data_IF_213315184523
#
_entry.id   IF_213315184523
#
_cell.length_a   1.000
_cell.length_b   1.000
_cell.length_c   1.000
_cell.angle_alpha   90.00
_cell.angle_beta   90.00
_cell.angle_gamma   90.00
#
_symmetry.space_group_name_H-M   'P 1'
#
loop_
_entity.id
_entity.type
_entity.pdbx_description
1 polymer ?
#
# COMPACT_ATOMS: atom_id res chain seq x y z
N UNK A 1 35.95 -8.54 15.35
CA UNK A 1 35.95 -9.35 16.13
C UNK A 1 35.71 -8.74 17.82
N UNK A 2 36.86 -7.67 17.98
CA UNK A 2 36.60 -6.42 18.97
C UNK A 2 35.38 -6.14 19.05
N UNK A 3 35.15 -5.89 18.03
CA UNK A 3 33.82 -4.93 18.40
C UNK A 3 32.34 -5.87 18.67
N UNK A 4 32.61 -7.17 18.45
CA UNK A 4 31.52 -7.66 18.63
C UNK A 4 31.75 -8.30 20.35
N UNK A 5 32.69 -8.10 20.89
CA UNK A 5 32.84 -8.90 22.24
C UNK A 5 32.73 -7.92 23.14
N UNK A 6 33.27 -6.40 22.68
CA UNK A 6 32.74 -5.36 23.58
C UNK A 6 31.20 -5.13 23.59
N UNK A 7 30.38 -5.43 22.67
CA UNK A 7 28.88 -5.16 22.54
C UNK A 7 27.86 -6.24 23.35
N UNK A 8 28.43 -7.29 23.01
CA UNK A 8 28.10 -9.13 23.41
C UNK A 8 28.32 -9.73 24.45
N UNK A 9 29.64 -9.19 24.73
CA UNK A 9 30.26 -9.62 26.08
C UNK A 9 31.29 -11.05 25.89
N UNK A 10 31.04 -11.35 25.01
CA UNK A 10 32.36 -12.67 25.21
C UNK A 10 32.60 -12.36 23.41
N UNK A 11 33.46 -13.52 23.08
CA UNK A 11 34.10 -14.00 21.68
C UNK A 11 33.65 -14.53 20.84
N UNK A 12 33.47 -14.11 19.72
CA UNK A 12 32.80 -14.84 18.60
C UNK A 12 33.38 -15.85 18.18
N UNK A 13 34.87 -16.22 18.31
CA UNK A 13 36.06 -16.41 17.79
C UNK A 13 35.76 -18.37 18.32
N UNK A 14 35.19 -18.84 19.33
CA UNK A 14 35.43 -19.75 19.33
C UNK A 14 34.06 -20.66 18.66
N UNK A 15 33.03 -19.96 18.03
CA UNK A 15 31.73 -19.83 17.39
C UNK A 15 31.28 -19.44 16.32
N UNK A 16 32.78 -19.04 15.50
CA UNK A 16 32.77 -18.82 14.00
C UNK A 16 31.89 -20.01 13.34
N UNK A 17 32.26 -20.91 13.53
CA UNK A 17 31.78 -22.25 12.66
C UNK A 17 30.46 -21.73 12.34
N UNK A 18 29.82 -21.81 13.51
CA UNK A 18 28.03 -21.72 13.83
C UNK A 18 28.10 -20.51 12.86
N UNK A 19 28.42 -19.91 12.08
CA UNK A 19 27.89 -19.04 11.30
C UNK A 19 27.50 -19.02 9.86
N UNK A 20 28.48 -20.70 9.54
CA UNK A 20 27.98 -21.21 8.52
C UNK A 20 27.35 -22.67 8.15
N UNK A 21 27.67 -22.99 9.43
CA UNK A 21 27.12 -24.75 9.94
C UNK A 21 26.45 -24.76 11.24
N UNK A 22 25.42 -25.71 11.45
CA UNK A 22 25.34 -25.72 12.30
C UNK A 22 26.21 -26.94 13.61
N UNK A 23 25.88 -26.40 14.48
CA UNK A 23 27.30 -26.73 15.71
C UNK A 23 26.46 -26.66 17.24
N UNK A 24 25.11 -27.00 16.90
CA UNK A 24 24.36 -27.27 17.74
C UNK A 24 24.02 -26.04 18.79
N UNK A 25 23.37 -26.31 20.10
CA UNK A 25 22.46 -25.21 21.22
C UNK A 25 22.57 -23.78 20.94
N UNK A 26 24.63 -23.36 20.74
CA UNK A 26 24.93 -22.17 20.71
C UNK A 26 24.90 -22.09 19.30
N UNK A 27 24.39 -22.50 17.86
CA UNK A 27 23.71 -22.01 16.89
C UNK A 27 23.20 -20.74 16.59
N UNK A 28 22.10 -21.23 16.94
CA UNK A 28 21.23 -19.77 17.26
C UNK A 28 21.10 -18.66 17.66
N UNK A 29 22.02 -18.42 18.78
CA UNK A 29 22.15 -17.28 19.52
C UNK A 29 23.47 -16.74 18.75
N UNK A 30 24.51 -17.49 18.72
CA UNK A 30 26.01 -16.87 17.69
C UNK A 30 25.33 -16.20 16.60
N UNK A 31 24.59 -16.85 15.70
CA UNK A 31 23.76 -16.36 14.62
C UNK A 31 23.32 -14.63 14.88
N UNK A 32 22.43 -14.83 15.92
CA UNK A 32 21.67 -13.65 16.17
C UNK A 32 22.74 -12.76 16.89
N UNK A 33 23.25 -12.80 17.42
CA UNK A 33 24.40 -11.80 18.23
C UNK A 33 24.91 -11.47 16.92
N UNK A 34 25.64 -12.24 15.94
CA UNK A 34 26.49 -11.45 15.02
C UNK A 34 25.57 -10.29 14.15
N UNK A 35 24.46 -10.86 13.74
CA UNK A 35 23.34 -10.08 12.61
C UNK A 35 23.48 -8.83 13.80
N UNK A 36 22.46 -8.92 14.88
CA UNK A 36 22.59 -7.55 15.82
C UNK A 36 24.05 -6.79 15.74
N UNK A 37 25.29 -7.51 15.91
CA UNK A 37 26.35 -6.59 15.92
C UNK A 37 26.67 -6.48 14.75
N UNK A 38 26.18 -6.99 13.35
CA UNK A 38 26.72 -6.09 12.41
C UNK A 38 25.35 -5.13 11.73
N UNK A 39 24.31 -4.95 12.33
CA UNK A 39 23.35 -3.95 11.81
C UNK A 39 23.49 -2.76 12.94
N UNK A 40 24.15 -2.99 14.19
CA UNK A 40 24.38 -1.59 14.92
C UNK A 40 26.13 -1.27 14.31
N UNK A 41 26.74 -2.07 14.04
CA UNK A 41 28.16 -1.16 13.46
C UNK A 41 27.67 -0.68 12.12
N UNK A 42 26.46 -1.23 11.07
CA UNK A 42 26.11 -0.48 10.11
C UNK A 42 25.16 0.97 10.44
N UNK A 43 25.06 1.01 11.55
CA UNK A 43 24.06 1.81 11.95
C UNK A 43 25.04 3.08 12.30
N UNK A 44 26.15 2.66 12.93
CA UNK A 44 26.93 3.62 13.48
C UNK A 44 28.19 4.22 13.03
N UNK A 45 28.04 2.85 11.80
CA UNK A 45 29.80 3.64 10.62
C UNK A 45 29.18 4.00 9.55
N UNK A 46 27.55 3.70 9.06
CA UNK A 46 27.17 4.32 7.76
C UNK A 46 25.98 5.32 8.33
N UNK A 47 24.71 4.94 8.83
CA UNK A 47 23.46 5.54 8.52
C UNK A 47 23.22 6.66 9.31
N UNK A 48 24.04 6.51 10.48
CA UNK A 48 23.74 7.27 11.43
C UNK A 48 24.63 8.79 11.30
N UNK A 49 26.04 8.15 9.97
CA UNK A 49 26.77 9.20 10.03
C UNK A 49 26.40 10.49 8.93
N UNK A 50 25.54 9.47 7.90
CA UNK A 50 25.21 10.45 6.59
C UNK A 50 23.77 10.64 6.91
N UNK A 51 23.24 10.56 8.03
CA UNK A 51 21.63 11.17 8.41
C UNK A 51 22.11 12.72 9.04
N UNK A 52 23.29 12.27 9.94
CA UNK A 52 23.85 13.56 10.76
C UNK A 52 24.13 14.79 9.82
N UNK A 53 25.40 13.92 8.87
CA UNK A 53 26.09 14.87 8.07
C UNK A 53 25.11 15.58 7.21
N UNK A 54 24.07 14.61 6.40
CA UNK A 54 22.91 15.85 5.74
C UNK A 54 21.88 16.39 6.35
N UNK A 55 21.39 16.45 7.62
CA UNK A 55 20.96 17.35 8.61
C UNK A 55 21.94 18.39 8.71
N UNK A 56 23.28 18.38 9.34
CA UNK A 56 23.89 19.62 8.93
C UNK A 56 23.62 20.45 8.15
N UNK A 57 23.70 20.37 7.00
CA UNK A 57 24.16 20.60 5.57
C UNK A 57 22.40 20.98 5.16
N UNK A 58 21.29 20.73 5.66
CA UNK A 58 19.99 20.94 5.36
C UNK A 58 19.86 20.35 4.43
N UNK A 59 20.32 19.40 3.65
CA UNK A 59 20.00 18.34 2.75
C UNK A 59 19.02 16.82 3.50
N UNK A 60 18.10 16.55 2.56
CA UNK A 60 17.76 15.20 3.28
C UNK A 60 18.18 13.65 2.53
N UNK A 61 18.70 12.96 3.94
CA UNK A 61 18.99 11.84 3.32
C UNK A 61 17.29 10.73 2.48
N UNK A 62 17.66 10.65 1.99
CA UNK A 62 16.31 9.73 0.82
C UNK A 62 17.45 8.47 -0.07
N UNK A 63 16.30 7.99 0.00
CA UNK A 63 16.83 6.57 -0.93
C UNK A 63 16.12 5.11 0.08
N UNK A 64 16.79 3.59 -0.59
CA UNK A 64 16.23 2.64 0.23
C UNK A 64 17.44 2.10 0.70
N UNK A 65 17.57 0.85 2.03
CA UNK A 65 18.50 -0.38 2.23
C UNK A 65 18.80 -0.99 1.37
N UNK A 66 19.57 -1.64 1.87
CA UNK A 66 20.47 -3.25 1.11
C UNK A 66 18.98 -4.14 0.85
N UNK A 67 18.16 -3.99 1.58
CA UNK A 67 17.15 -5.14 1.68
C UNK A 67 15.72 -4.17 1.19
N UNK A 68 14.47 -5.01 0.61
CA UNK A 68 13.37 -4.52 0.55
C UNK A 68 12.32 -4.33 1.60
N UNK A 69 12.78 -5.55 2.85
CA UNK A 69 12.25 -5.36 4.03
C UNK A 69 12.56 -4.90 5.31
N UNK A 70 13.97 -4.52 4.76
CA UNK A 70 14.57 -3.48 5.65
C UNK A 70 14.28 -2.19 6.04
N UNK A 71 13.03 -2.51 7.45
CA UNK A 71 12.57 -0.88 7.95
C UNK A 71 13.66 -0.94 9.25
N UNK A 72 14.51 -1.12 9.67
CA UNK A 72 15.17 -0.75 10.94
C UNK A 72 15.89 0.78 10.22
N UNK A 73 16.91 0.30 9.55
CA UNK A 73 17.33 1.82 9.37
C UNK A 73 16.81 3.23 8.62
N UNK A 74 15.71 3.18 8.37
CA UNK A 74 14.70 3.85 7.79
C UNK A 74 14.06 5.26 8.60
N UNK A 75 14.83 5.15 9.56
CA UNK A 75 14.99 5.78 11.15
C UNK A 75 15.81 6.78 10.92
N UNK A 76 16.95 6.61 9.87
CA UNK A 76 17.98 7.37 9.90
C UNK A 76 17.46 8.40 8.73
N UNK A 77 16.06 8.06 7.67
CA UNK A 77 16.20 9.14 6.56
C UNK A 77 15.22 10.13 7.03
N UNK A 78 15.16 11.30 6.58
CA UNK A 78 14.40 12.61 6.70
C UNK A 78 13.51 12.59 5.73
N UNK A 79 13.83 11.42 4.53
CA UNK A 79 12.69 11.15 3.39
C UNK A 79 12.40 9.61 3.53
N UNK A 80 12.43 8.73 4.24
CA UNK A 80 12.90 7.06 4.35
C UNK A 80 12.04 6.70 3.02
N UNK A 81 12.12 5.95 2.38
CA UNK A 81 12.07 4.99 0.67
C UNK A 81 12.12 3.75 1.00
N UNK A 82 11.19 3.19 -0.24
CA UNK A 82 11.99 1.81 -0.04
C UNK A 82 11.90 1.69 -1.94
N UNK A 83 11.85 0.61 -2.79
CA UNK A 83 12.23 0.32 -4.36
C UNK A 83 10.68 -1.04 -3.93
N UNK A 84 9.91 -0.50 -6.16
CA UNK A 84 9.51 -1.64 -5.83
C UNK A 84 9.91 -2.06 -7.57
N UNK A 85 10.75 -2.88 -8.04
CA UNK A 85 11.37 -3.39 -9.17
C UNK A 85 11.37 -4.65 -9.45
N UNK A 86 11.80 -4.89 -10.70
CA UNK A 86 11.68 -6.55 -11.53
C UNK A 86 10.21 -6.99 -11.34
N UNK A 87 9.04 -6.29 -11.32
CA UNK A 87 7.75 -7.46 -11.06
C UNK A 87 7.59 -7.94 -10.27
N UNK A 88 8.30 -7.55 -9.27
CA UNK A 88 8.25 -8.27 -7.81
C UNK A 88 6.84 -8.01 -7.27
N UNK A 89 6.25 -6.96 -8.00
CA UNK A 89 4.71 -6.59 -7.71
C UNK A 89 3.91 -6.62 -8.93
N UNK A 90 3.05 -6.99 -9.17
CA UNK A 90 1.68 -6.84 -10.15
C UNK A 90 0.66 -6.92 -10.09
N UNK A 91 -0.12 -6.39 -11.49
CA UNK A 91 -1.74 -6.91 -10.59
C UNK A 91 -2.17 -7.97 -10.87
N UNK A 92 -1.72 -8.61 -11.60
CA UNK A 92 -1.72 -9.99 -11.97
C UNK A 92 -1.01 -11.23 -11.29
N UNK A 93 -1.95 -12.30 -10.45
CA UNK A 93 -2.04 -12.98 -9.76
C UNK A 93 -1.58 -12.56 -8.30
N UNK A 94 -0.69 -13.60 -7.27
CA UNK A 94 -0.37 -13.13 -5.86
C UNK A 94 -0.21 -12.54 -5.22
N UNK A 95 0.77 -11.56 -6.16
CA UNK A 95 2.22 -11.32 -5.50
C UNK A 95 2.23 -9.80 -5.43
N UNK A 96 0.65 -9.29 -5.58
CA UNK A 96 0.15 -8.16 -5.28
C UNK A 96 0.11 -7.94 -3.47
N UNK A 97 -0.17 -9.04 -2.38
CA UNK A 97 -0.68 -9.21 -1.44
C UNK A 97 0.41 -10.83 -0.78
N UNK A 98 0.91 -11.36 -1.36
CA UNK A 98 1.56 -12.35 -0.80
C UNK A 98 3.32 -12.13 -1.11
N UNK A 99 3.74 -12.96 0.03
CA UNK A 99 5.05 -13.18 0.24
C UNK A 99 5.75 -11.43 0.41
N UNK A 100 7.26 -11.59 0.47
CA UNK A 100 7.37 -10.31 1.36
C UNK A 100 7.69 -8.93 0.11
N UNK A 101 7.53 -8.82 -1.10
CA UNK A 101 7.54 -7.84 -1.87
C UNK A 101 6.28 -6.92 -1.58
N UNK A 102 4.98 -7.76 -0.93
CA UNK A 102 4.12 -7.46 -0.96
C UNK A 102 3.99 -6.35 0.68
N UNK A 103 5.13 -6.17 1.05
CA UNK A 103 4.71 -5.80 2.35
C UNK A 103 5.34 -4.19 2.23
N UNK A 104 5.88 -4.15 1.06
CA UNK A 104 7.29 -3.15 0.80
C UNK A 104 6.14 -1.67 0.43
N UNK A 105 5.42 -1.92 -0.02
CA UNK A 105 4.66 -0.57 0.33
C UNK A 105 3.77 -0.12 1.37
N UNK A 106 4.29 -0.46 2.83
CA UNK A 106 4.13 -0.23 4.12
C UNK A 106 5.31 0.33 5.17
N UNK A 107 6.52 -0.12 4.04
CA UNK A 107 7.77 -0.24 5.09
C UNK A 107 8.24 1.66 5.22
N UNK A 108 8.97 2.29 4.07
CA UNK A 108 8.41 3.35 4.48
C UNK A 108 7.37 4.39 4.51
N UNK A 109 6.42 3.90 4.81
CA UNK A 109 5.04 4.84 5.05
C UNK A 109 5.49 4.57 6.34
N UNK A 110 5.16 3.10 7.19
CA UNK A 110 4.89 3.37 8.67
C UNK A 110 6.06 4.02 9.17
N UNK A 111 7.24 3.97 8.84
CA UNK A 111 8.70 5.01 9.53
C UNK A 111 8.33 6.12 9.81
N UNK A 112 7.95 6.78 8.57
CA UNK A 112 7.00 8.17 8.25
C UNK A 112 6.21 8.81 9.34
N UNK A 113 5.16 7.77 9.42
CA UNK A 113 4.13 7.96 10.02
C UNK A 113 4.62 8.00 11.93
N UNK A 114 5.43 7.26 12.25
CA UNK A 114 5.88 6.80 13.33
C UNK A 114 6.99 8.09 13.78
N UNK A 115 7.33 8.00 13.17
CA UNK A 115 8.78 9.44 13.16
C UNK A 115 8.26 11.11 12.61
N UNK A 116 6.97 11.08 12.05
CA UNK A 116 6.49 12.36 11.59
C UNK A 116 7.22 12.52 10.53
N UNK A 117 7.90 11.77 9.80
CA UNK A 117 8.57 12.13 8.43
C UNK A 117 7.36 12.94 7.17
N UNK A 118 7.89 14.12 6.71
CA UNK A 118 6.63 14.42 6.01
C UNK A 118 6.55 13.88 4.95
N UNK A 119 7.83 13.59 4.25
CA UNK A 119 7.80 12.60 3.01
C UNK A 119 8.21 11.15 3.12
N UNK A 120 7.51 10.22 2.81
CA UNK A 120 8.10 8.72 2.27
C UNK A 120 7.65 8.51 1.05
N UNK A 121 9.25 7.86 -0.02
CA UNK A 121 8.98 7.86 -0.76
C UNK A 121 9.41 6.22 -1.49
N UNK A 122 8.70 6.35 -2.85
CA UNK A 122 9.01 4.94 -3.17
C UNK A 122 9.89 4.54 -4.87
N UNK A 123 11.02 3.81 -5.24
CA UNK A 123 11.19 3.93 -6.16
C UNK A 123 10.44 2.84 -7.60
N UNK A 124 9.85 3.10 -8.40
CA UNK A 124 8.51 2.14 -8.87
C UNK A 124 8.81 2.11 -10.30
N UNK A 125 8.60 0.90 -11.14
CA UNK A 125 8.79 0.79 -12.61
C UNK A 125 10.04 0.77 -13.09
N UNK A 126 11.37 0.51 -12.17
CA UNK A 126 12.27 0.12 -12.32
C UNK A 126 12.39 -1.84 -12.77
N UNK A 127 13.41 -1.75 -14.29
CA UNK A 127 13.25 -3.50 -14.62
C UNK A 127 11.68 -4.13 -14.77
N UNK A 128 10.84 -3.38 -14.92
CA UNK A 128 9.66 -3.93 -14.94
C UNK A 128 9.52 -4.25 -16.66
N UNK A 129 10.37 -3.63 -17.64
CA UNK A 129 11.10 -4.35 -18.88
C UNK A 129 9.92 -2.87 -20.26
N UNK A 130 10.02 -3.20 -21.16
CA UNK A 130 9.64 -2.57 -22.10
C UNK A 130 8.29 -3.07 -22.37
N UNK A 131 7.52 -3.70 -21.81
CA UNK A 131 6.09 -4.12 -22.17
C UNK A 131 5.48 -3.46 -20.75
N UNK A 132 5.78 -2.28 -20.18
CA UNK A 132 4.88 -1.29 -18.91
C UNK A 132 3.88 -1.22 -19.99
N UNK A 133 3.15 -0.87 -19.41
CA UNK A 133 1.74 -0.24 -19.90
C UNK A 133 1.70 1.51 -18.53
N UNK A 134 1.12 2.00 -19.45
CA UNK A 134 0.48 3.26 -18.46
C UNK A 134 -0.68 3.06 -17.76
N UNK A 135 -1.25 1.78 -17.99
CA UNK A 135 -2.29 0.97 -17.30
C UNK A 135 -1.66 0.43 -15.84
N UNK A 136 -1.27 -0.30 -16.30
CA UNK A 136 0.30 -1.02 -14.66
C UNK A 136 0.58 -0.07 -14.43
N UNK A 137 1.48 1.08 -14.72
CA UNK A 137 1.98 2.72 -14.00
C UNK A 137 0.49 2.99 -12.98
N UNK A 138 -0.18 2.98 -13.07
CA UNK A 138 -1.35 3.66 -12.58
C UNK A 138 -1.72 2.66 -11.54
N UNK A 139 -1.98 1.66 -12.04
CA UNK A 139 -2.30 0.62 -10.86
C UNK A 139 -1.12 0.57 -9.70
N UNK A 140 0.37 0.19 -10.33
CA UNK A 140 1.21 0.74 -9.10
C UNK A 140 1.97 1.64 -8.23
N UNK A 141 1.19 2.75 -9.25
CA UNK A 141 0.73 3.92 -8.27
C UNK A 141 0.03 3.68 -7.25
N UNK A 142 -1.31 3.89 -7.83
CA UNK A 142 -2.47 3.54 -6.76
C UNK A 142 -2.19 2.54 -5.57
N UNK A 143 -1.61 1.37 -5.84
CA UNK A 143 -0.92 0.21 -4.79
C UNK A 143 -0.09 0.67 -3.98
N UNK A 144 1.25 1.50 -4.43
CA UNK A 144 1.76 2.30 -3.54
C UNK A 144 1.12 3.68 -2.47
N UNK A 145 0.31 4.58 -3.31
CA UNK A 145 -0.38 5.28 -2.39
C UNK A 145 -1.70 4.98 -1.13
N UNK A 146 -2.13 3.64 -1.86
CA UNK A 146 -3.01 3.15 -0.62
C UNK A 146 -2.27 2.58 0.68
N UNK A 147 -1.00 2.26 0.19
CA UNK A 147 -0.34 1.81 1.15
C UNK A 147 0.41 3.05 2.38
N UNK A 148 0.09 4.25 2.10
CA UNK A 148 0.86 5.48 2.63
C UNK A 148 2.16 6.09 1.52
N UNK A 149 2.36 5.28 0.75
CA UNK A 149 3.27 6.23 0.27
C UNK A 149 2.98 7.45 -0.51
N UNK A 150 3.60 8.51 -0.62
CA UNK A 150 3.05 9.78 -0.43
C UNK A 150 4.33 11.01 -1.53
N UNK A 151 5.65 10.23 -1.95
CA UNK A 151 6.24 10.56 -3.36
C UNK A 151 6.95 9.22 -3.94
N UNK A 152 6.56 9.73 -5.28
CA UNK A 152 7.28 8.27 -6.20
C UNK A 152 7.99 8.77 -7.04
N UNK A 153 9.08 7.78 -7.08
CA UNK A 153 10.65 8.58 -7.92
C UNK A 153 10.26 7.22 -9.13
N UNK A 154 9.86 7.61 -10.31
CA UNK A 154 9.94 6.68 -11.15
C UNK A 154 11.32 6.04 -11.76
N UNK A 155 11.54 4.89 -11.69
CA UNK A 155 12.58 4.42 -12.17
C UNK A 155 12.55 4.09 -14.27
N UNK A 156 12.87 4.76 -14.97
CA UNK A 156 14.15 6.37 -14.77
C UNK A 156 13.36 6.78 -16.15
N UNK A 157 14.40 7.85 -16.35
CA UNK A 157 14.21 9.00 -17.39
C UNK A 157 15.53 9.01 -17.83
N UNK A 158 15.99 8.27 -18.85
CA UNK A 158 17.16 7.55 -19.64
C UNK A 158 17.63 9.27 -20.48
N UNK A 159 18.22 9.54 -20.45
CA UNK A 159 19.15 10.22 -21.83
C UNK A 159 19.62 10.11 -22.91
N UNK A 160 19.39 8.49 -22.80
CA UNK A 160 19.74 8.05 -24.60
C UNK A 160 19.90 6.65 -24.24
N UNK A 161 18.91 5.86 -25.43
CA UNK A 161 18.58 4.37 -25.54
C UNK A 161 19.42 3.92 -26.36
N UNK A 162 20.36 4.60 -26.80
CA UNK A 162 21.18 4.17 -28.06
C UNK A 162 22.40 2.53 -27.58
N UNK A 163 22.41 1.85 -28.18
CA UNK A 163 23.15 0.53 -28.08
C UNK A 163 22.37 -0.44 -27.35
N UNK A 164 23.83 -0.49 -26.14
CA UNK A 164 23.44 -1.24 -24.54
C UNK A 164 22.43 -0.76 -23.68
N UNK A 165 22.58 0.14 -24.27
CA UNK A 165 21.75 1.21 -22.93
C UNK A 165 20.18 0.91 -22.72
N UNK A 166 19.87 0.37 -23.98
CA UNK A 166 17.86 0.05 -24.39
C UNK A 166 17.45 -1.12 -23.31
N UNK A 167 18.65 -1.91 -22.61
CA UNK A 167 18.73 -3.05 -21.68
C UNK A 167 19.37 -2.65 -20.34
N UNK A 168 19.69 -1.43 -20.24
CA UNK A 168 19.74 -0.82 -18.52
C UNK A 168 18.25 -0.85 -18.00
N UNK A 169 17.95 -1.56 -17.36
CA UNK A 169 16.77 -2.01 -16.56
C UNK A 169 16.11 -1.14 -16.80
N UNK A 170 15.43 -1.95 -18.34
CA UNK A 170 14.08 -0.85 -18.75
C UNK A 170 12.56 -0.72 -18.30
N UNK A 171 11.77 0.18 -18.30
CA UNK A 171 12.10 0.98 -19.57
C UNK A 171 12.48 2.19 -19.19
N UNK A 172 12.47 3.08 -20.45
CA UNK A 172 12.68 4.01 -20.21
C UNK A 172 11.26 5.12 -20.62
N UNK A 173 11.00 5.81 -18.96
CA UNK A 173 9.52 6.56 -18.58
C UNK A 173 9.60 8.11 -19.27
N UNK A 174 10.78 8.22 -19.84
CA UNK A 174 11.08 9.62 -20.28
C UNK A 174 10.78 9.67 -21.67
N UNK A 175 11.81 10.73 -22.16
CA UNK A 175 11.66 11.16 -23.79
C UNK A 175 12.07 10.23 -25.01
N UNK A 176 12.13 8.96 -24.65
CA UNK A 176 12.21 7.93 -25.63
C UNK A 176 11.24 7.16 -25.64
N UNK A 177 10.35 7.21 -24.92
CA UNK A 177 9.13 6.51 -24.63
C UNK A 177 7.73 7.17 -25.76
N UNK A 178 7.05 5.73 -26.20
CA UNK A 178 6.16 6.55 -26.94
C UNK A 178 4.83 7.21 -26.31
N UNK A 179 4.55 7.28 -25.75
CA UNK A 179 3.70 7.30 -24.41
C UNK A 179 4.23 9.29 -23.66
N UNK A 180 5.39 9.15 -23.79
CA UNK A 180 6.18 10.49 -23.40
C UNK A 180 5.32 12.06 -23.55
N UNK A 181 4.53 12.48 -24.80
CA UNK A 181 4.23 13.52 -25.35
C UNK A 181 2.96 13.56 -24.34
N UNK A 182 2.11 12.48 -23.44
CA UNK A 182 0.77 12.46 -22.80
C UNK A 182 1.27 12.02 -21.52
N UNK A 183 2.90 11.75 -21.05
CA UNK A 183 2.90 11.29 -19.70
C UNK A 183 2.67 12.32 -18.61
N UNK A 184 2.74 14.12 -19.27
CA UNK A 184 1.76 14.61 -17.78
C UNK A 184 0.24 14.58 -17.72
N UNK A 185 -0.73 13.95 -17.73
CA UNK A 185 -2.04 13.24 -17.58
C UNK A 185 -1.30 12.48 -16.18
N UNK A 186 -0.47 11.56 -16.81
CA UNK A 186 0.00 10.55 -15.51
C UNK A 186 0.71 11.44 -14.27
N UNK A 187 1.78 12.29 -14.24
CA UNK A 187 2.37 12.76 -13.70
C UNK A 187 1.34 14.05 -12.87
N UNK A 188 0.55 14.71 -13.78
CA UNK A 188 -0.35 15.59 -12.80
C UNK A 188 -1.54 14.74 -11.65
N UNK A 189 -1.75 13.57 -12.15
CA UNK A 189 -2.79 12.68 -11.32
C UNK A 189 -1.88 12.43 -10.35
N UNK A 190 -0.82 11.85 -10.36
CA UNK A 190 0.24 10.91 -9.43
C UNK A 190 0.28 12.02 -8.25
N UNK A 191 0.80 13.31 -8.82
CA UNK A 191 1.11 14.62 -8.23
C UNK A 191 -0.06 14.89 -6.94
N UNK A 192 -1.30 15.37 -7.76
CA UNK A 192 -2.64 15.33 -7.19
C UNK A 192 -2.71 14.56 -5.37
N UNK A 193 -2.46 12.61 -5.76
CA UNK A 193 -2.55 12.51 -5.00
C UNK A 193 -1.61 11.94 -3.82
N UNK A 194 -0.36 12.32 -4.48
CA UNK A 194 0.98 12.66 -3.28
C UNK A 194 0.82 13.84 -2.22
N UNK A 195 0.32 14.70 -2.81
CA UNK A 195 -0.15 16.10 -2.84
C UNK A 195 -1.17 16.12 -1.43
N UNK A 196 -2.06 15.60 -1.53
CA UNK A 196 -3.87 14.88 -1.14
C UNK A 196 -2.89 13.95 0.35
N UNK A 197 -1.74 12.91 0.00
CA UNK A 197 -1.02 11.93 0.91
C UNK A 197 -0.27 12.83 1.96
N UNK A 198 0.26 13.90 1.43
CA UNK A 198 1.51 14.50 2.25
C UNK A 198 0.72 15.39 3.35
N UNK A 199 1.37 15.79 4.51
CA UNK A 199 1.06 16.72 5.39
C UNK A 199 -0.82 16.01 5.93
N UNK A 200 -0.97 15.07 5.97
CA UNK A 200 -2.07 14.15 6.32
C UNK A 200 -1.80 13.37 7.27
N UNK A 201 -2.98 12.85 8.27
CA UNK A 201 -2.77 12.12 9.36
C UNK A 201 -3.62 11.13 8.93
N UNK A 202 -3.02 10.11 8.79
CA UNK A 202 -3.26 8.77 8.72
C UNK A 202 -4.54 8.33 10.00
N UNK A 203 -5.57 7.70 9.67
CA UNK A 203 -6.04 7.59 10.79
C UNK A 203 -6.03 5.16 10.63
N UNK A 204 -6.41 4.78 11.49
CA UNK A 204 -5.58 3.55 11.08
C UNK A 204 -5.53 3.03 12.83
N UNK A 205 -6.35 1.68 13.49
CA UNK A 205 -6.06 1.68 14.97
C UNK A 205 -5.34 -0.30 14.86
N UNK A 206 -4.93 -0.59 13.93
CA UNK A 206 -4.12 -1.58 13.84
C UNK A 206 -2.39 -1.73 13.48
N UNK A 207 -1.41 -2.28 14.10
CA UNK A 207 -0.72 -2.42 14.08
C UNK A 207 -0.18 -3.72 13.73
N UNK A 208 0.65 -4.19 12.89
CA UNK A 208 1.33 -5.86 12.59
C UNK A 208 3.39 -6.02 13.37
N UNK A 209 3.24 -6.17 14.09
CA UNK A 209 4.88 -6.18 14.87
C UNK A 209 5.43 -6.75 13.92
N UNK A 210 6.58 -6.13 13.44
CA UNK A 210 7.43 -6.43 11.94
C UNK A 210 8.96 -6.94 13.04
N UNK A 211 9.80 -7.38 12.08
CA UNK A 211 10.76 -7.81 12.61
C UNK A 211 12.21 -6.32 12.24
N UNK A 212 12.98 -5.96 12.84
CA UNK A 212 14.16 -5.31 12.28
C UNK A 212 13.97 -5.16 10.87
N UNK A 213 14.05 -6.22 10.36
CA UNK A 213 14.77 -6.65 8.55
C UNK A 213 13.71 -7.25 7.86
N UNK A 214 12.26 -7.43 8.48
CA UNK A 214 11.51 -8.68 7.81
C UNK A 214 10.05 -7.91 8.29
N UNK A 215 9.48 -7.75 7.39
CA UNK A 215 8.09 -7.78 6.99
C UNK A 215 7.01 -8.85 6.74
N UNK A 216 6.19 -9.29 7.50
CA UNK A 216 5.01 -10.35 7.48
C UNK A 216 4.30 -10.09 6.67
N UNK A 217 3.48 -11.10 5.93
CA UNK A 217 2.74 -10.61 4.82
C UNK A 217 1.07 -11.39 5.52
N UNK A 218 1.13 -11.94 5.80
CA UNK A 218 -0.03 -13.08 5.80
C UNK A 218 -1.58 -12.47 6.90
N UNK A 219 -0.95 -11.71 8.16
CA UNK A 219 -2.06 -10.72 8.94
C UNK A 219 -2.05 -9.77 7.03
N UNK A 220 -1.45 -8.87 7.16
CA UNK A 220 -1.50 -7.83 5.67
C UNK A 220 -2.20 -8.41 5.10
N UNK A 221 -2.39 -9.12 4.64
CA UNK A 221 -3.23 -9.97 3.31
C UNK A 221 -4.33 -10.06 3.51
N UNK A 222 -4.60 -10.38 4.72
CA UNK A 222 -6.21 -11.06 5.08
C UNK A 222 -6.84 -9.29 5.93
N UNK A 223 -6.01 -8.30 6.39
CA UNK A 223 -6.60 -7.34 6.79
C UNK A 223 -6.66 -6.50 5.60
N UNK A 224 -6.14 -6.27 4.42
CA UNK A 224 -6.35 -5.56 3.13
C UNK A 224 -7.53 -6.17 2.56
N UNK A 225 -7.84 -8.02 2.83
CA UNK A 225 -8.94 -8.42 1.58
C UNK A 225 -10.15 -8.04 2.70
N UNK A 226 -9.78 -7.64 3.71
CA UNK A 226 -10.94 -6.94 4.71
C UNK A 226 -10.99 -5.58 4.84
N UNK A 227 -10.51 -4.89 4.17
CA UNK A 227 -10.61 -3.61 4.62
C UNK A 227 -10.43 -2.66 5.55
N UNK A 228 -9.21 -3.49 5.98
CA UNK A 228 -8.42 -2.59 7.38
C UNK A 228 -7.61 -2.46 7.32
N UNK A 229 -6.84 -0.92 7.13
CA UNK A 229 -5.73 -0.38 7.08
C UNK A 229 -4.79 -0.86 8.58
N UNK A 230 -3.58 -1.07 8.21
CA UNK A 230 -2.46 -1.04 9.41
C UNK A 230 -1.12 -0.34 8.97
N UNK A 231 -0.06 -0.41 9.93
CA UNK A 231 0.82 0.00 9.77
C UNK A 231 2.27 -1.37 10.56
N UNK A 232 3.07 -1.22 10.45
CA UNK A 232 4.26 -1.91 10.79
C UNK A 232 4.97 -1.67 11.61
N UNK A 233 5.16 -2.25 13.28
CA UNK A 233 5.42 -1.56 14.38
C UNK A 233 6.90 -2.50 14.56
N UNK A 234 8.22 -1.72 14.31
CA UNK A 234 9.27 -2.90 14.48
C UNK A 234 9.75 -3.15 16.03
N UNK A 235 10.67 -4.18 15.64
CA UNK A 235 10.70 -4.70 17.08
C UNK A 235 11.29 -3.83 18.06
N UNK A 236 12.77 -3.14 17.91
CA UNK A 236 13.61 -2.01 18.90
C UNK A 236 12.18 -1.01 19.31
N UNK A 237 11.31 -0.55 18.10
CA UNK A 237 10.53 0.66 19.13
C UNK A 237 9.85 -0.26 20.13
N UNK A 238 8.89 -1.02 19.05
CA UNK A 238 8.01 -1.75 20.38
C UNK A 238 8.75 -1.97 22.08
N UNK A 239 10.06 -2.07 21.73
CA UNK A 239 10.48 -2.67 23.29
C UNK A 239 11.09 -1.36 23.63
N UNK A 240 11.32 -0.03 23.02
CA UNK A 240 12.43 1.56 23.36
C UNK A 240 11.59 1.65 23.70
N UNK A 241 10.61 2.11 22.53
CA UNK A 241 9.99 3.68 22.95
C UNK A 241 8.58 3.93 22.63
N UNK A 242 7.75 2.18 22.34
CA UNK A 242 6.75 2.18 22.34
C UNK A 242 5.53 2.52 24.13
N UNK A 243 4.56 2.77 23.97
CA UNK A 243 4.35 2.73 25.55
C UNK A 243 2.85 2.19 25.12
N UNK A 244 1.89 2.43 26.40
CA UNK A 244 0.49 1.55 26.43
C UNK A 244 -0.58 3.19 27.17
N UNK A 245 -1.38 3.26 26.96
CA UNK A 245 -2.06 4.54 27.24
C UNK A 245 -3.23 4.46 26.92
N UNK A 246 -4.52 4.53 27.30
CA UNK A 246 -5.63 4.45 27.43
C UNK A 246 -6.49 2.95 26.14
N UNK A 247 -5.52 1.74 26.81
CA UNK A 247 -5.89 0.60 25.73
C UNK A 247 -5.12 0.31 24.62
N UNK A 248 -4.67 1.34 24.19
CA UNK A 248 -3.60 1.99 22.82
C UNK A 248 -2.52 1.99 22.92
N UNK A 249 -1.77 1.06 21.85
CA UNK A 249 -0.55 1.08 21.63
C UNK A 249 0.23 2.39 21.22
N UNK A 250 0.97 3.18 21.97
CA UNK A 250 1.94 4.81 21.18
C UNK A 250 2.62 4.66 20.32
N UNK A 251 2.33 5.01 19.38
CA UNK A 251 4.35 5.18 18.78
C UNK A 251 3.82 6.25 17.80
N UNK A 252 5.27 7.35 17.87
CA UNK A 252 5.32 8.65 17.53
C UNK A 252 3.37 9.12 17.76
N UNK A 253 3.25 9.82 16.94
CA UNK A 253 1.77 10.43 16.50
C UNK A 253 0.91 9.11 16.38
N UNK A 254 1.24 8.12 16.18
CA UNK A 254 0.13 7.31 16.29
C UNK A 254 -0.50 6.30 17.02
N UNK A 255 -1.61 5.77 17.11
CA UNK A 255 -2.37 5.23 18.35
C UNK A 255 -2.82 3.87 17.77
N UNK A 256 -2.81 2.17 18.68
CA UNK A 256 -3.27 1.54 17.54
C UNK A 256 -3.84 0.58 18.78
N UNK A 257 -5.14 0.28 18.93
CA UNK A 257 -6.27 -0.50 19.56
C UNK A 257 -5.88 -1.49 19.82
N UNK A 258 -4.97 -2.32 18.76
CA UNK A 258 -4.77 -4.23 18.17
C UNK A 258 -3.32 -4.02 17.50
N UNK A 259 -2.85 -4.81 18.58
CA UNK A 259 -1.18 -5.09 18.33
C UNK A 259 -1.35 -6.48 17.69
N UNK A 260 -1.81 -7.15 15.74
CA UNK A 260 -0.95 -8.44 15.79
C UNK A 260 0.50 -8.75 15.29
N UNK A 261 0.49 -9.90 15.83
CA UNK A 261 1.94 -10.98 15.68
C UNK A 261 1.52 -11.97 14.70
N UNK A 262 2.41 -11.67 13.91
CA UNK A 262 2.32 -12.91 12.36
C UNK A 262 3.27 -13.80 12.41
N UNK A 263 3.44 -14.71 13.01
CA UNK A 263 4.54 -15.81 13.35
C UNK A 263 4.16 -17.30 13.97
N UNK A 264 4.81 -18.45 13.35
CA UNK A 264 4.34 -19.58 13.68
C UNK A 264 4.08 -19.78 15.09
N UNK A 265 5.15 -19.28 15.82
CA UNK A 265 5.73 -19.51 16.80
C UNK A 265 5.72 -18.62 17.99
N UNK A 266 5.50 -18.35 19.29
CA UNK A 266 5.95 -17.50 20.20
C UNK A 266 6.85 -16.48 20.37
N UNK A 267 7.05 -15.52 19.66
CA UNK A 267 8.00 -14.20 20.78
C UNK A 267 8.83 -14.98 21.76
N UNK A 268 9.83 -15.25 21.59
CA UNK A 268 10.84 -15.30 22.57
C UNK A 268 11.81 -13.98 22.95
N UNK A 269 12.45 -14.05 24.23
CA UNK A 269 13.49 -12.91 24.38
C UNK A 269 12.92 -11.75 24.50
N UNK A 270 13.80 -10.80 24.12
CA UNK A 270 13.08 -9.36 24.69
C UNK A 270 11.56 -8.75 24.48
N UNK A 271 11.13 -9.64 22.99
CA UNK A 271 10.36 -9.38 22.41
C UNK A 271 8.76 -10.02 23.24
N UNK A 272 9.00 -11.34 23.36
CA UNK A 272 8.30 -11.73 23.96
C UNK A 272 7.56 -11.80 25.40
N UNK A 273 8.66 -10.88 25.95
CA UNK A 273 8.53 -10.26 27.86
C UNK A 273 7.63 -9.12 27.27
N UNK A 274 8.13 -8.03 26.42
CA UNK A 274 7.83 -6.92 26.35
C UNK A 274 5.94 -6.98 25.59
N UNK A 275 5.72 -8.14 24.90
CA UNK A 275 4.37 -8.46 24.79
C UNK A 275 3.28 -8.95 25.82
N UNK A 276 4.16 -9.68 26.65
CA UNK A 276 3.52 -9.99 28.05
C UNK A 276 2.90 -8.97 29.09
N UNK A 277 4.15 -7.88 29.03
CA UNK A 277 3.62 -6.42 29.67
C UNK A 277 2.52 -5.16 28.92
N UNK A 278 2.89 -5.63 27.72
CA UNK A 278 1.69 -4.88 27.12
C UNK A 278 0.02 -5.46 27.19
N UNK A 279 -0.01 -6.50 26.84
CA UNK A 279 -1.54 -7.61 27.45
C UNK A 279 -1.47 -7.26 28.71
N UNK A 280 -0.24 -7.15 29.47
CA UNK A 280 -0.73 -6.83 31.14
C UNK A 280 -1.60 -5.83 31.42
N UNK A 281 -0.84 -4.46 30.36
CA UNK A 281 -1.35 -3.25 30.42
C UNK A 281 -2.65 -2.73 29.69
N UNK A 282 -3.23 -3.89 29.32
CA UNK A 282 -4.65 -4.34 28.49
C UNK A 282 -4.40 -3.77 27.36
N UNK A 283 -3.41 -3.80 26.53
CA UNK A 283 -3.48 -3.64 24.73
C UNK A 283 -3.86 -4.91 24.36
N UNK A 284 -4.84 -5.06 23.33
CA UNK A 284 -5.15 -5.99 22.54
C UNK A 284 -4.44 -6.89 21.72
N UNK A 285 -3.37 -8.42 22.08
CA UNK A 285 -2.55 -8.63 21.39
C UNK A 285 -2.97 -9.61 20.51
N UNK A 286 -3.01 -9.47 19.27
CA UNK A 286 -3.29 -11.03 18.51
C UNK A 286 -2.49 -12.09 17.65
N UNK A 287 -2.35 -13.07 17.98
CA UNK A 287 -1.40 -13.94 16.33
C UNK A 287 -2.02 -14.73 15.77
N UNK A 288 -1.10 -14.57 14.95
CA UNK A 288 -1.77 -15.03 13.48
C UNK A 288 -0.74 -16.12 13.44
N UNK A 289 -1.02 -17.25 13.36
CA UNK A 289 0.03 -18.71 13.64
C UNK A 289 -1.24 -19.54 11.89
N UNK A 290 -0.29 -19.49 10.97
CA UNK A 290 -0.97 -20.21 9.67
C UNK A 290 -1.80 -19.23 9.19
N UNK A 291 -2.79 -19.45 8.61
CA UNK A 291 -3.65 -18.87 7.89
C UNK A 291 -4.78 -17.75 8.99
N UNK A 292 -4.90 -16.75 8.53
CA UNK A 292 -5.48 -15.62 9.54
C UNK A 292 -7.42 -15.86 9.03
N UNK A 293 -7.72 -15.53 9.99
CA UNK A 293 -9.49 -15.30 10.31
C UNK A 293 -10.02 -14.18 10.44
N UNK A 294 -11.12 -14.61 10.91
CA UNK A 294 -12.10 -13.07 11.22
C UNK A 294 -11.76 -13.20 13.01
N UNK A 295 -11.25 -13.59 13.85
CA UNK A 295 -11.07 -14.04 14.84
C UNK A 295 -9.71 -13.01 14.98
N UNK A 296 -9.23 -12.99 14.24
CA UNK A 296 -7.96 -11.50 14.23
C UNK A 296 -8.21 -10.37 14.61
N UNK A 297 -9.30 -9.94 14.02
CA UNK A 297 -9.73 -8.60 14.64
C UNK A 297 -11.37 -8.56 15.02
N UNK A 298 -11.43 -9.40 16.11
CA UNK A 298 -12.94 -9.52 16.76
C UNK A 298 -12.53 -8.49 18.14
N UNK A 299 -13.58 -7.28 18.18
CA UNK A 299 -14.21 -6.60 18.24
C UNK A 299 -13.49 -4.97 17.69
N UNK A 300 -12.67 -5.26 17.00
CA UNK A 300 -12.13 -3.71 16.05
C UNK A 300 -13.63 -3.09 15.69
N UNK A 301 -13.81 -2.06 15.84
CA UNK A 301 -14.91 -1.05 15.32
C UNK A 301 -14.09 -0.58 13.59
N UNK A 302 -14.69 -1.02 12.89
CA UNK A 302 -14.58 -1.07 11.57
C UNK A 302 -14.95 0.02 11.31
N UNK A 303 -14.08 0.57 10.44
CA UNK A 303 -13.59 2.42 9.70
C UNK A 303 -14.70 2.02 8.10
N UNK A 304 -14.57 1.31 7.58
CA UNK A 304 -15.37 0.99 5.93
C UNK A 304 -16.06 -0.68 6.64
N UNK A 305 -17.37 -0.36 6.10
CA UNK A 305 -17.64 -1.67 5.93
C UNK A 305 -18.26 -1.66 4.58
N UNK A 306 -18.52 -2.87 3.76
CA UNK A 306 -18.76 -3.29 2.81
C UNK A 306 -19.71 -4.26 2.25
N UNK A 307 -20.56 -4.25 1.31
CA UNK A 307 -21.82 -4.91 1.11
C UNK A 307 -21.88 -4.78 -0.36
N UNK A 308 -22.24 -6.09 -1.29
CA UNK A 308 -21.81 -7.05 -0.51
C UNK A 308 -20.30 -7.02 -0.74
N UNK A 309 -19.65 -8.42 0.26
CA UNK A 309 -17.78 -8.17 0.75
C UNK A 309 -17.35 -7.92 -1.12
N UNK A 310 -16.02 -6.71 -0.88
CA UNK A 310 -15.31 -6.45 -2.58
C UNK A 310 -13.87 -6.78 -1.82
N UNK A 311 -13.11 -8.28 -1.59
CA UNK A 311 -12.00 -8.41 -1.34
C UNK A 311 -10.80 -7.59 -2.07
N UNK A 312 -11.27 -6.80 -3.16
CA UNK A 312 -10.14 -6.13 -3.89
C UNK A 312 -9.87 -4.68 -3.45
N UNK A 313 -11.05 -4.21 -3.07
CA UNK A 313 -10.84 -2.88 -2.89
C UNK A 313 -10.28 -2.53 -1.59
N UNK A 314 -9.44 -1.35 -1.89
CA UNK A 314 -8.19 -1.01 -1.10
C UNK A 314 -8.52 0.33 -0.70
N UNK A 315 -8.34 0.67 0.70
CA UNK A 315 -8.49 2.36 0.91
C UNK A 315 -7.24 2.79 1.75
N UNK A 316 -7.21 3.82 2.23
CA UNK A 316 -6.35 4.49 3.50
C UNK A 316 -7.70 5.80 3.51
N UNK A 317 -7.43 5.89 5.01
CA UNK A 317 -8.71 6.61 6.05
C UNK A 317 -7.17 7.83 6.12
N UNK A 318 -7.46 9.17 6.05
CA UNK A 318 -6.51 10.39 6.05
C UNK A 318 -6.99 11.15 6.52
N UNK A 319 -6.96 12.37 7.40
CA UNK A 319 -7.39 13.40 8.15
C UNK A 319 -5.96 14.98 7.38
N UNK A 320 -6.99 15.83 6.66
CA UNK A 320 -5.95 17.30 6.49
C UNK A 320 -6.87 18.14 6.63
N UNK A 321 -6.04 19.52 7.47
CA UNK A 321 -7.01 20.25 8.02
C UNK A 321 -8.03 19.85 9.01
N UNK A 322 -8.17 18.99 9.61
CA UNK A 322 -9.51 18.35 10.60
C UNK A 322 -10.46 17.89 9.30
N UNK A 323 -10.38 17.73 8.68
CA UNK A 323 -10.94 17.25 7.25
C UNK A 323 -10.41 15.56 6.70
N UNK A 324 -11.58 14.30 7.11
CA UNK A 324 -11.52 13.33 6.96
C UNK A 324 -11.71 13.17 5.56
N UNK A 325 -10.88 12.17 4.66
CA UNK A 325 -10.98 11.62 3.20
C UNK A 325 -10.39 10.27 3.51
N UNK A 326 -11.45 9.50 2.60
CA UNK A 326 -11.00 8.37 2.16
C UNK A 326 -10.47 8.49 0.78
N UNK A 327 -9.34 7.69 0.70
CA UNK A 327 -8.80 7.54 -0.78
C UNK A 327 -8.68 6.19 -1.13
N UNK A 328 -8.65 5.78 -2.29
CA UNK A 328 -8.61 4.49 -2.81
C UNK A 328 -9.06 4.42 -4.23
N UNK A 329 -9.29 3.26 -4.78
CA UNK A 329 -9.85 2.96 -6.21
C UNK A 329 -10.46 1.66 -6.16
N UNK A 330 -12.33 2.72 -6.40
CA UNK A 330 -13.17 1.91 -6.87
C UNK A 330 -13.44 2.13 -8.25
N UNK A 331 -13.64 0.61 -8.39
CA UNK A 331 -13.42 0.32 -9.97
C UNK A 331 -14.44 -0.73 -10.60
N UNK A 332 -15.75 -0.21 -10.38
CA UNK A 332 -16.99 -1.32 -10.60
C UNK A 332 -16.94 -1.99 -11.65
N UNK A 333 -16.11 -2.99 -12.78
CA UNK A 333 -16.19 -3.70 -13.98
C UNK A 333 -16.82 -4.76 -13.48
N UNK A 334 -17.65 -4.32 -14.87
CA UNK A 334 -18.46 -6.24 -15.48
C UNK A 334 -18.50 -6.27 -16.16
N UNK A 335 -19.15 -7.50 -16.75
CA UNK A 335 -19.32 -8.43 -18.35
C UNK A 335 -20.19 -8.34 -18.35
N UNK A 336 -21.36 -8.79 -19.37
CA UNK A 336 -22.60 -8.93 -19.57
C UNK A 336 -22.86 -9.81 -20.97
N UNK A 337 -23.56 -10.56 -20.88
CA UNK A 337 -23.90 -11.15 -22.35
C UNK A 337 -24.85 -10.04 -23.01
N UNK A 338 -24.78 -9.98 -24.37
CA UNK A 338 -25.68 -9.49 -24.99
C UNK A 338 -26.34 -9.98 -26.09
N UNK A 339 -27.50 -10.58 -26.37
CA UNK A 339 -27.90 -10.85 -27.59
C UNK A 339 -28.80 -10.17 -28.51
N UNK A 340 -28.07 -9.02 -29.36
CA UNK A 340 -28.27 -8.07 -30.14
C UNK A 340 -29.50 -8.38 -31.08
N UNK A 341 -30.97 -8.01 -30.72
CA UNK A 341 -31.82 -8.19 -31.83
C UNK A 341 -31.53 -6.47 -33.04
N UNK A 342 -31.24 -7.20 -34.45
CA UNK A 342 -31.40 -6.54 -35.05
C UNK A 342 -32.40 -5.42 -35.28
N UNK A 343 -31.80 -4.03 -35.42
CA UNK A 343 -32.93 -2.91 -35.50
C UNK A 343 -33.47 -2.22 -34.01
N UNK A 344 -32.79 -2.83 -33.16
CA UNK A 344 -32.65 -2.59 -32.00
C UNK A 344 -32.17 -1.38 -31.47
N UNK A 345 -32.68 -1.11 -30.15
CA UNK A 345 -31.98 0.26 -29.34
C UNK A 345 -31.70 -0.31 -27.92
N UNK A 346 -30.48 0.16 -27.41
CA UNK A 346 -30.04 0.02 -25.69
C UNK A 346 -30.06 0.78 -25.13
N UNK A 347 -30.60 0.90 -24.40
CA UNK A 347 -30.11 1.88 -23.01
C UNK A 347 -29.88 1.14 -21.64
N UNK A 348 -28.20 2.08 -21.28
CA UNK A 348 -28.48 1.97 -19.94
C UNK A 348 -28.49 2.81 -18.88
N UNK A 349 -29.29 2.30 -18.20
CA UNK A 349 -29.53 3.36 -16.79
C UNK A 349 -29.00 2.54 -15.41
N UNK A 350 -28.19 3.16 -15.10
CA UNK A 350 -27.46 3.23 -14.01
C UNK A 350 -28.48 3.26 -12.48
N UNK A 351 -29.68 3.82 -12.73
CA UNK A 351 -30.72 3.79 -12.21
C UNK A 351 -30.15 4.41 -10.74
N UNK A 352 -30.26 4.55 -9.42
CA UNK A 352 -29.80 5.51 -8.45
C UNK A 352 -28.20 5.90 -8.11
N UNK A 353 -27.68 7.09 -8.62
CA UNK A 353 -26.34 7.59 -8.34
C UNK A 353 -26.17 8.25 -7.64
N UNK A 354 -24.83 8.53 -6.22
CA UNK A 354 -24.75 9.59 -5.70
C UNK A 354 -23.30 9.83 -5.88
N UNK A 355 -22.93 10.49 -7.10
CA UNK A 355 -24.11 11.93 -7.15
C UNK A 355 -23.72 12.46 -8.60
N UNK A 356 -22.39 12.41 -9.19
CA UNK A 356 -21.93 12.19 -10.64
C UNK A 356 -21.12 11.30 -10.85
N UNK A 357 -20.95 11.00 -12.45
CA UNK A 357 -20.90 9.19 -12.99
C UNK A 357 -20.26 9.68 -14.66
N UNK A 358 -19.04 9.19 -14.57
CA UNK A 358 -18.31 8.98 -15.80
C UNK A 358 -18.22 7.44 -16.26
N UNK A 359 -18.69 7.11 -16.89
CA UNK A 359 -19.25 5.36 -17.53
C UNK A 359 -18.51 5.07 -18.79
N UNK A 360 -17.88 3.96 -19.41
CA UNK A 360 -17.05 3.46 -20.17
C UNK A 360 -17.78 2.26 -20.76
N UNK A 361 -18.34 1.97 -21.86
CA UNK A 361 -18.92 0.23 -22.29
C UNK A 361 -18.18 -0.13 -23.34
N UNK A 362 -17.38 -1.26 -23.64
CA UNK A 362 -16.58 -1.83 -24.32
C UNK A 362 -15.33 -0.79 -24.59
N UNK A 363 -14.59 0.14 -23.88
CA UNK A 363 -13.98 1.25 -24.19
C UNK A 363 -13.94 2.58 -24.51
N UNK A 364 -15.29 2.45 -24.98
CA UNK A 364 -15.98 3.82 -25.16
C UNK A 364 -16.53 4.72 -24.01
N UNK A 365 -16.33 5.33 -23.93
CA UNK A 365 -16.44 6.36 -22.63
C UNK A 365 -18.00 7.30 -23.40
N UNK A 366 -18.70 7.35 -22.21
CA UNK A 366 -20.00 7.71 -22.11
C UNK A 366 -20.62 9.51 -21.59
N UNK A 367 -21.14 9.99 -22.81
CA UNK A 367 -21.34 11.22 -21.98
C UNK A 367 -21.27 11.75 -20.37
N UNK A 368 -20.18 12.49 -19.73
CA UNK A 368 -20.61 12.49 -17.93
C UNK A 368 -21.92 13.07 -17.78
N UNK A 369 -22.81 12.49 -16.43
CA UNK A 369 -23.74 12.70 -16.23
C UNK A 369 -23.40 13.35 -14.61
N UNK A 370 -24.36 14.56 -14.43
CA UNK A 370 -24.18 15.16 -13.19
C UNK A 370 -25.19 15.31 -12.55
N UNK A 371 -26.54 14.40 -13.11
CA UNK A 371 -27.79 14.70 -12.59
C UNK A 371 -28.71 13.72 -13.39
N UNK A 372 -29.76 12.83 -12.59
CA UNK A 372 -30.76 12.54 -13.33
C UNK A 372 -31.69 12.81 -14.73
N UNK A 373 -32.34 11.45 -16.04
CA UNK A 373 -31.73 10.04 -15.80
C UNK A 373 -30.16 9.84 -16.10
N UNK A 374 -29.32 9.25 -15.15
CA UNK A 374 -28.37 8.61 -15.22
C UNK A 374 -28.10 7.18 -16.22
N UNK A 375 -28.66 7.58 -17.69
CA UNK A 375 -28.55 6.69 -18.92
C UNK A 375 -28.50 7.43 -19.66
N UNK A 376 -28.14 6.10 -21.01
CA UNK A 376 -27.55 6.93 -22.44
C UNK A 376 -28.11 5.65 -23.13
N UNK A 377 -28.14 6.35 -24.58
CA UNK A 377 -28.36 5.40 -25.73
C UNK A 377 -26.60 4.54 -26.07
N UNK A 378 -26.54 3.32 -25.55
CA UNK A 378 -24.90 2.92 -25.54
C UNK A 378 -25.50 1.83 -26.90
N UNK A 379 -26.44 2.23 -27.95
CA UNK A 379 -26.74 1.51 -28.88
C UNK A 379 -25.70 0.90 -29.78
N UNK A 380 -24.58 2.41 -29.86
CA UNK A 380 -23.59 2.05 -30.81
C UNK A 380 -22.08 1.64 -29.86
N UNK A 381 -22.24 1.33 -28.99
CA UNK A 381 -20.93 0.90 -27.76
C UNK A 381 -21.28 -0.59 -27.73
N UNK A 382 -22.22 -1.08 -26.76
CA UNK A 382 -22.65 -2.44 -27.53
C UNK A 382 -22.31 -3.27 -28.36
N UNK A 383 -22.06 -4.53 -28.19
CA UNK A 383 -21.43 -5.71 -28.94
C UNK A 383 -22.46 -6.81 -28.91
N UNK A 384 -22.48 -7.83 -29.80
CA UNK A 384 -23.25 -8.78 -29.76
C UNK A 384 -22.06 -10.05 -28.87
N UNK A 385 -22.93 -11.05 -28.40
CA UNK A 385 -22.00 -11.66 -27.19
C UNK A 385 -21.65 -10.58 -25.90
N UNK A 386 -19.88 -10.99 -25.43
CA UNK A 386 -19.78 -10.43 -24.06
C UNK A 386 -19.56 -8.92 -24.57
N UNK A 387 -19.62 -8.09 -23.07
CA UNK A 387 -19.83 -6.79 -23.38
C UNK A 387 -19.26 -6.15 -21.83
N UNK A 388 -18.41 -5.03 -21.69
CA UNK A 388 -17.50 -4.65 -20.50
C UNK A 388 -17.99 -3.02 -20.29
N UNK A 389 -18.63 -3.06 -18.63
CA UNK A 389 -18.98 -1.76 -18.42
C UNK A 389 -18.27 -1.26 -17.06
N UNK A 390 -17.93 -0.51 -16.92
CA UNK A 390 -17.06 0.68 -16.26
C UNK A 390 -17.63 1.58 -15.82
N UNK A 391 -17.57 1.73 -14.40
CA UNK A 391 -18.63 2.68 -13.92
C UNK A 391 -17.70 3.55 -12.81
N UNK A 392 -17.44 4.91 -13.00
CA UNK A 392 -16.64 5.63 -11.85
C UNK A 392 -17.59 6.59 -11.16
N UNK A 393 -17.71 7.01 -10.09
CA UNK A 393 -19.00 7.68 -8.61
C UNK A 393 -18.21 8.54 -8.12
N UNK A 394 -18.67 9.83 -8.49
CA UNK A 394 -17.96 11.15 -7.53
C UNK A 394 -18.95 11.61 -7.03
N UNK A 395 -19.09 11.89 -5.46
CA UNK A 395 -20.14 12.03 -4.86
C UNK A 395 -20.07 13.88 -4.08
N UNK A 396 -20.76 14.40 -3.79
CA UNK A 396 -20.21 15.63 -2.73
C UNK A 396 -19.73 15.80 -1.64
N UNK A 397 -19.15 16.78 -1.06
CA UNK A 397 -17.99 16.77 0.41
C UNK A 397 -19.01 16.92 1.27
N UNK A 398 -20.03 16.98 1.17
CA UNK A 398 -21.11 17.05 2.22
C UNK A 398 -21.27 15.85 3.77
N UNK A 399 -21.14 14.60 3.46
CA UNK A 399 -20.19 13.61 4.53
C UNK A 399 -18.93 14.02 4.54
N UNK A 400 -18.21 14.55 3.97
CA UNK A 400 -16.97 14.96 4.98
C UNK A 400 -17.14 16.02 5.37
N UNK A 401 -17.62 17.39 5.49
CA UNK A 401 -18.03 18.99 6.11
C UNK A 401 -18.98 18.89 6.89
N UNK A 402 -20.24 18.11 6.60
CA UNK A 402 -21.29 18.18 7.95
C UNK A 402 -21.25 17.29 8.41
N UNK A 403 -21.19 17.14 9.71
CA UNK A 403 -21.31 15.63 10.66
C UNK A 403 -22.81 15.66 10.78
N UNK A 404 -23.68 16.65 11.07
CA UNK A 404 -25.15 16.61 10.89
C UNK A 404 -26.04 16.33 9.72
N UNK A 405 -25.30 15.95 8.48
CA UNK A 405 -26.17 16.00 7.14
C UNK A 405 -24.81 14.46 6.75
N UNK A 406 -25.91 13.20 6.44
CA UNK A 406 -25.30 11.89 6.11
C UNK A 406 -25.95 12.27 4.68
N UNK A 407 -25.07 11.97 3.58
CA UNK A 407 -25.79 11.96 2.35
C UNK A 407 -25.70 9.97 1.60
N UNK A 408 -26.40 9.86 1.28
CA UNK A 408 -25.58 8.05 0.65
C UNK A 408 -24.33 8.67 -1.14
N UNK A 409 -23.82 7.59 -0.91
CA UNK A 409 -22.43 7.76 -2.20
C UNK A 409 -22.57 6.39 -2.71
N UNK A 410 -22.29 6.67 -3.75
CA UNK A 410 -22.39 5.40 -4.89
C UNK A 410 -22.88 4.97 -5.83
N UNK A 411 -23.10 3.60 -6.53
CA UNK A 411 -23.86 3.56 -7.64
C UNK A 411 -24.90 2.50 -6.43
N UNK A 412 -25.72 2.77 -6.49
CA UNK A 412 -27.03 1.91 -6.21
C UNK A 412 -27.99 1.42 -6.75
N UNK A 413 -27.72 1.71 -8.03
CA UNK A 413 -28.53 0.68 -9.14
C UNK A 413 -29.74 0.99 -8.72
N UNK A 414 -30.92 -0.17 -9.04
CA UNK A 414 -30.56 -1.11 -10.42
C UNK A 414 -29.95 -0.57 -11.33
N UNK A 415 -28.36 -1.16 -11.87
CA UNK A 415 -28.06 -1.23 -13.21
C UNK A 415 -28.86 -1.93 -14.28
N UNK A 416 -29.42 -1.26 -15.20
CA UNK A 416 -30.25 -2.36 -16.08
C UNK A 416 -29.71 -1.59 -17.61
N UNK A 417 -29.68 -2.78 -18.64
CA UNK A 417 -29.99 -2.94 -19.80
C UNK A 417 -31.10 -2.82 -20.59
N UNK A 418 -31.75 -1.93 -21.09
CA UNK A 418 -33.21 -2.14 -21.23
C UNK A 418 -33.07 -1.91 -23.10
N UNK A 419 -34.29 -2.87 -23.83
CA UNK A 419 -34.15 -2.39 -24.97
C UNK A 419 -35.25 -1.54 -25.37
N UNK A 420 -35.19 -0.69 -26.21
CA UNK A 420 -35.86 0.54 -26.05
C UNK A 420 -36.86 0.51 -27.13
N UNK A 421 -36.85 -0.30 -28.03
CA UNK A 421 -37.32 -0.66 -29.57
C UNK A 421 -36.74 -0.64 -30.78
N UNK A 422 -37.90 -1.55 -31.91
CA UNK A 422 -37.46 -2.30 -33.02
C UNK A 422 -37.52 -1.36 -34.19
N UNK A 423 -36.98 -0.43 -35.21
CA UNK A 423 -37.34 0.09 -36.24
C UNK A 423 -38.63 -1.26 -37.21
N UNK A 424 -39.73 -0.73 -36.59
CA UNK A 424 -40.53 -1.30 -37.66
C UNK A 424 -40.27 -1.07 -39.14
N UNK A 425 -39.46 -1.75 -40.29
CA UNK A 425 -39.23 -1.28 -41.14
C UNK A 425 -40.41 -1.20 -42.25
N UNK A 426 -40.06 -0.13 -42.83
CA UNK A 426 -41.69 0.56 -43.09
C UNK A 426 -40.53 0.91 -45.18
#
# INVERSE_FOLDING_TARGET
MAYFQQRRGYSLLPLLPALFVDVGEKTPGARYDFQLTLAERLDEAYYRQLSAWCDQHGIALTGHPAGATEIYPLRYFQTPGQDIVWRGVVPEGHRALEGTNSAIGKCSSSVARHDGRRFNSNEVYGAYGWQLTMEEMKWLADWLMVRGVNRLYPHAFYYSIRDYRVNERPPDLGPNNLWWPHYRLFADYTARLCGLLTDSRQVCDVAILAGNHDLPWRAAKWLYQHQIDFNYVEDWRLILTADVADGSLRVGPMAYSLLIVDQDGPPAGPIGKRLEELLSAGLTVRHCRGEPDAGLVAGLARDVLVEPEVPDLRFVHLVKNGIHFYTGTLRYRTTFALSRKTGSRYELDLGQVGDFVVARLNGQELPARFWRPFSWDVTPAARDGENELVVEVTNSLVNRYDAKIRRPSGLFGPVQLRETGSQSAK
#
